data_IF_786931509581
#
_entry.id   IF_786931509581
#
_cell.length_a   1.000
_cell.length_b   1.000
_cell.length_c   1.000
_cell.angle_alpha   90.00
_cell.angle_beta   90.00
_cell.angle_gamma   90.00
#
_symmetry.space_group_name_H-M   'P 1'
#
loop_
_entity.id
_entity.type
_entity.pdbx_description
1 polymer ?
#
# COMPACT_ATOMS: atom_id res chain seq x y z
N UNK A 1 -9.37 -3.78 26.15
CA UNK A 1 -9.37 -3.93 24.76
C UNK A 1 -8.74 -5.02 23.89
N UNK A 2 -9.65 -5.55 23.14
CA UNK A 2 -9.64 -6.63 21.89
C UNK A 2 -8.19 -6.45 21.22
N UNK A 3 -7.55 -7.39 21.22
CA UNK A 3 -6.39 -6.71 19.97
C UNK A 3 -5.91 -8.56 19.66
N UNK A 4 -5.48 -8.81 18.44
CA UNK A 4 -4.83 -9.60 17.66
C UNK A 4 -3.46 -9.99 18.42
N UNK A 5 -3.40 -11.21 18.86
CA UNK A 5 -1.96 -12.22 19.01
C UNK A 5 -1.74 -13.02 17.55
N UNK A 6 -0.86 -13.27 17.82
CA UNK A 6 -0.11 -14.47 16.65
C UNK A 6 1.00 -15.29 17.46
N UNK A 7 0.80 -16.40 16.98
CA UNK A 7 2.21 -16.99 17.44
C UNK A 7 3.76 -17.06 16.89
N UNK A 8 4.41 -17.68 17.57
CA UNK A 8 5.77 -17.28 17.10
C UNK A 8 6.29 -18.45 15.99
N UNK A 9 5.42 -19.61 15.56
CA UNK A 9 5.06 -20.09 14.44
C UNK A 9 4.80 -19.28 12.83
N UNK A 10 4.40 -18.36 13.04
CA UNK A 10 3.57 -17.16 12.25
C UNK A 10 2.47 -17.84 11.48
N UNK A 11 1.76 -18.55 11.74
CA UNK A 11 0.90 -19.68 11.48
C UNK A 11 -0.64 -18.75 10.92
N UNK A 12 -1.21 -18.78 10.11
CA UNK A 12 -2.56 -17.94 10.39
C UNK A 12 -3.12 -19.05 11.46
N UNK A 13 -3.71 -19.79 11.88
CA UNK A 13 -4.51 -20.55 12.31
C UNK A 13 -3.89 -20.27 13.98
N UNK A 14 -2.82 -19.36 14.69
CA UNK A 14 -2.01 -18.72 15.48
C UNK A 14 -2.80 -17.85 15.80
N UNK A 15 -3.48 -16.63 14.88
CA UNK A 15 -4.15 -15.54 15.21
C UNK A 15 -5.24 -15.84 16.37
N UNK A 16 -5.56 -14.96 17.06
CA UNK A 16 -6.15 -15.22 18.42
C UNK A 16 -6.69 -13.58 18.68
N UNK A 17 -8.00 -13.16 19.43
CA UNK A 17 -8.01 -12.22 20.10
C UNK A 17 -7.72 -12.59 21.61
N UNK A 18 -7.35 -11.20 21.73
CA UNK A 18 -6.55 -11.18 23.42
C UNK A 18 -7.20 -9.82 24.04
N UNK A 19 -7.55 -10.38 25.72
CA UNK A 19 -7.45 -8.85 25.99
C UNK A 19 -6.50 -7.93 26.54
N UNK A 20 -6.18 -7.21 26.84
CA UNK A 20 -5.00 -6.04 26.46
C UNK A 20 -5.25 -4.78 27.39
N UNK A 21 -4.64 -3.76 28.06
CA UNK A 21 -4.81 -2.52 28.02
C UNK A 21 -5.00 -1.69 26.81
N UNK A 22 -5.97 -0.54 26.65
CA UNK A 22 -5.51 0.71 25.57
C UNK A 22 -4.50 1.19 25.99
N UNK A 23 -3.35 1.37 24.53
CA UNK A 23 -2.30 2.51 24.70
C UNK A 23 -2.41 3.89 25.55
N UNK A 24 -1.60 4.61 25.68
CA UNK A 24 -1.74 5.73 25.88
C UNK A 24 -0.80 7.22 24.92
N UNK A 25 -1.81 7.48 24.27
CA UNK A 25 -1.26 8.46 23.69
C UNK A 25 -0.04 9.28 23.93
N UNK A 26 1.48 9.74 23.63
CA UNK A 26 2.49 10.46 24.29
C UNK A 26 2.15 11.87 23.21
N UNK A 27 3.32 12.63 23.72
CA UNK A 27 3.77 13.75 23.11
C UNK A 27 3.26 14.46 21.52
N UNK A 28 2.40 14.55 21.06
CA UNK A 28 1.61 14.74 19.40
C UNK A 28 1.21 13.78 18.79
N UNK A 29 1.01 12.64 19.61
CA UNK A 29 0.18 11.32 19.06
C UNK A 29 -1.17 11.20 19.80
N UNK A 30 -1.99 11.17 19.04
CA UNK A 30 -3.46 10.57 18.97
C UNK A 30 -3.66 9.40 19.55
N UNK A 31 -5.07 8.74 20.59
CA UNK A 31 -5.66 7.64 20.89
C UNK A 31 -6.67 7.20 19.58
N UNK A 32 -6.77 6.32 19.07
CA UNK A 32 -7.93 6.02 18.13
C UNK A 32 -8.60 5.09 18.16
N UNK A 33 -9.90 5.38 18.24
CA UNK A 33 -11.37 4.16 18.68
C UNK A 33 -11.09 3.50 17.36
N UNK A 34 -10.61 2.38 16.65
CA UNK A 34 -10.61 1.59 15.62
C UNK A 34 -11.96 1.07 15.59
N UNK A 35 -12.20 1.48 13.91
CA UNK A 35 -13.73 1.16 13.62
C UNK A 35 -13.15 -0.16 12.37
N UNK A 36 -12.20 0.42 11.49
CA UNK A 36 -12.05 -0.74 10.78
C UNK A 36 -10.41 -0.27 10.22
N UNK A 37 -9.51 -1.51 10.18
CA UNK A 37 -8.12 -1.44 9.70
C UNK A 37 -7.72 -2.28 8.56
N UNK A 38 -7.60 -1.75 7.88
CA UNK A 38 -6.77 -2.41 6.29
C UNK A 38 -6.19 -3.50 6.98
N UNK A 39 -5.86 -4.70 5.73
CA UNK A 39 -4.79 -5.39 5.30
C UNK A 39 -4.00 -5.38 4.61
N UNK A 40 -2.43 -5.90 5.16
CA UNK A 40 -1.96 -5.20 3.76
C UNK A 40 -0.11 -6.41 4.00
N UNK A 41 0.35 -6.64 2.56
CA UNK A 41 1.15 -7.51 3.15
C UNK A 41 2.34 -7.67 3.92
N UNK A 42 2.52 -6.46 4.22
CA UNK A 42 3.40 -6.34 5.33
C UNK A 42 3.26 -6.58 6.82
N UNK A 43 2.10 -6.89 7.00
CA UNK A 43 1.01 -7.53 8.20
C UNK A 43 1.36 -9.08 7.86
N UNK A 44 1.04 -9.82 6.68
CA UNK A 44 1.77 -11.37 6.48
C UNK A 44 3.21 -11.39 6.58
N UNK A 45 3.92 -10.51 6.27
CA UNK A 45 5.14 -10.51 6.41
C UNK A 45 5.88 -10.50 7.82
N UNK A 46 5.04 -9.63 8.33
CA UNK A 46 5.05 -9.29 10.01
C UNK A 46 5.02 -10.89 10.89
N UNK A 47 3.66 -11.49 10.50
CA UNK A 47 2.69 -12.41 11.71
C UNK A 47 4.12 -13.81 11.06
N UNK A 48 4.85 -13.67 10.05
CA UNK A 48 5.87 -14.66 9.42
C UNK A 48 6.96 -14.39 9.66
N UNK A 49 7.30 -13.43 10.25
CA UNK A 49 8.64 -13.17 11.18
C UNK A 49 9.62 -12.29 9.98
N UNK A 50 9.25 -12.01 8.94
CA UNK A 50 10.10 -11.46 7.97
C UNK A 50 10.00 -9.78 7.24
N UNK A 51 8.94 -9.44 8.81
CA UNK A 51 8.82 -8.30 8.97
C UNK A 51 9.01 -7.29 10.09
N UNK A 52 9.99 -7.43 10.85
CA UNK A 52 9.82 -6.66 12.55
C UNK A 52 9.02 -5.50 12.28
N UNK A 53 8.23 -5.43 13.77
CA UNK A 53 7.99 -3.73 13.71
C UNK A 53 9.12 -3.03 14.15
N UNK A 54 9.55 -1.59 14.23
CA UNK A 54 10.61 -1.15 14.48
C UNK A 54 10.81 -0.88 15.98
N UNK A 55 11.55 -0.30 16.66
CA UNK A 55 11.98 -0.22 18.08
C UNK A 55 10.65 0.82 18.23
N UNK A 56 10.38 0.59 19.68
CA UNK A 56 9.00 1.66 20.03
C UNK A 56 7.54 1.42 19.08
N UNK A 57 7.64 0.65 18.02
CA UNK A 57 6.21 0.06 17.50
C UNK A 57 5.51 -0.60 18.45
N UNK A 58 4.12 -0.59 17.78
CA UNK A 58 3.16 -1.51 18.82
C UNK A 58 3.91 -2.85 17.84
N UNK A 59 3.36 -4.32 18.31
CA UNK A 59 4.02 -5.41 18.30
C UNK A 59 2.50 -6.23 17.35
N UNK A 60 1.63 -5.25 17.63
CA UNK A 60 0.24 -6.27 17.31
C UNK A 60 0.15 -5.58 15.67
N UNK A 61 -0.02 -6.21 14.79
CA UNK A 61 -0.37 -6.30 13.61
C UNK A 61 -1.44 -5.09 12.74
N UNK A 62 -1.26 -4.40 11.65
CA UNK A 62 -1.99 -3.37 11.37
C UNK A 62 -1.35 -2.37 11.21
N UNK A 63 -1.33 -1.61 9.89
CA UNK A 63 -1.28 -0.56 9.57
C UNK A 63 -1.35 0.78 9.04
N UNK A 64 -2.78 0.61 8.56
CA UNK A 64 -3.91 1.85 8.36
C UNK A 64 -5.03 1.31 9.32
N UNK A 65 -5.79 2.27 9.63
CA UNK A 65 -6.95 2.36 10.26
C UNK A 65 -7.83 3.54 10.04
N UNK A 66 -9.63 3.30 10.16
CA UNK A 66 -10.47 4.60 10.16
C UNK A 66 -11.53 4.18 11.52
N UNK A 67 -11.45 5.38 12.07
CA UNK A 67 -12.19 5.30 13.35
C UNK A 67 -12.34 7.04 14.35
N UNK A 68 -12.09 6.96 15.12
CA UNK A 68 -12.84 8.34 15.66
C UNK A 68 -11.35 8.42 16.82
N UNK A 69 -11.32 9.53 16.98
CA UNK A 69 -10.15 10.30 17.58
C UNK A 69 -10.89 10.24 19.63
N UNK A 70 -10.26 9.16 20.02
CA UNK A 70 -10.61 8.93 21.35
C UNK A 70 -9.92 9.55 22.47
N UNK A 71 -8.99 10.10 22.68
CA UNK A 71 -7.90 10.92 23.30
C UNK A 71 -6.95 11.66 22.72
N UNK A 72 -6.35 12.92 23.50
CA UNK A 72 -5.09 13.08 22.61
C UNK A 72 -4.15 13.20 23.70
N UNK A 73 -2.80 12.91 22.92
CA UNK A 73 -1.52 13.45 23.53
C UNK A 73 -1.14 14.65 23.95
N UNK A 74 -0.48 14.99 24.88
CA UNK A 74 0.40 16.45 24.85
C UNK A 74 0.53 17.46 23.76
N UNK A 75 0.41 18.36 23.24
CA UNK A 75 0.73 18.88 22.38
C UNK A 75 -0.02 18.80 20.92
N UNK A 76 -1.21 17.86 21.13
CA UNK A 76 -2.12 17.41 20.09
C UNK A 76 -2.75 19.28 19.83
N UNK A 77 -2.76 19.43 18.31
CA UNK A 77 -3.32 20.70 17.77
C UNK A 77 -3.97 21.06 16.67
N UNK A 78 -3.82 19.24 15.72
CA UNK A 78 -4.79 19.72 14.42
C UNK A 78 -5.78 18.56 14.71
N UNK A 79 -6.08 17.73 15.78
CA UNK A 79 -7.27 17.01 16.09
C UNK A 79 -8.55 17.46 17.09
N UNK A 80 -9.08 16.89 17.61
CA UNK A 80 -10.19 16.86 18.46
C UNK A 80 -10.88 15.72 19.03
N UNK A 81 -11.23 15.35 20.42
CA UNK A 81 -11.79 13.97 20.90
C UNK A 81 -12.84 13.55 19.77
N UNK A 82 -13.28 12.88 18.78
CA UNK A 82 -14.67 12.88 18.57
C UNK A 82 -14.31 12.95 16.79
N UNK A 83 -13.24 13.27 16.68
CA UNK A 83 -12.99 13.72 15.19
C UNK A 83 -12.63 12.46 14.74
N UNK A 84 -13.19 12.08 12.62
CA UNK A 84 -13.43 10.74 12.08
C UNK A 84 -11.59 11.63 11.66
N UNK A 85 -11.25 10.15 11.35
CA UNK A 85 -10.43 10.14 10.56
C UNK A 85 -9.49 8.61 10.21
N UNK A 86 -8.58 9.05 8.96
CA UNK A 86 -8.42 7.68 8.62
C UNK A 86 -6.65 7.68 8.56
N UNK A 87 -5.73 7.12 9.29
CA UNK A 87 -4.69 7.11 9.57
C UNK A 87 -3.62 5.91 9.19
N UNK A 88 -2.29 6.22 8.86
CA UNK A 88 -1.17 5.45 8.41
C UNK A 88 -0.65 4.93 10.18
N UNK A 89 -0.85 3.98 10.85
CA UNK A 89 -0.11 3.69 12.10
C UNK A 89 0.87 2.85 12.35
N UNK A 90 2.00 3.09 13.06
CA UNK A 90 3.46 1.79 13.29
C UNK A 90 3.12 1.15 13.13
N UNK A 91 1.85 0.32 14.05
CA UNK A 91 1.67 -1.19 14.15
C UNK A 91 0.20 -0.77 15.10
N UNK A 92 -0.64 -1.65 15.46
CA UNK A 92 -1.43 -1.68 16.49
C UNK A 92 -2.92 -1.51 15.56
N UNK A 93 -3.07 -1.88 14.40
CA UNK A 93 -4.14 -1.52 13.79
C UNK A 93 -5.61 -2.60 13.95
N UNK A 94 -5.17 -3.60 14.60
CA UNK A 94 -5.86 -4.98 14.59
C UNK A 94 -6.37 -5.08 16.03
N UNK A 95 -6.30 -3.98 16.70
CA UNK A 95 -6.81 -4.17 17.93
C UNK A 95 -7.83 -2.40 18.39
N UNK A 96 -8.80 -2.44 18.91
CA UNK A 96 -9.94 -1.39 19.31
C UNK A 96 -9.75 -0.70 19.59
N UNK A 97 -8.22 -0.13 19.94
CA UNK A 97 -7.90 1.51 20.26
C UNK A 97 -6.17 1.29 19.83
N UNK A 98 -5.20 2.11 18.75
CA UNK A 98 -4.39 2.63 18.18
C UNK A 98 -3.71 3.80 18.62
N UNK A 99 -2.24 4.13 18.97
CA UNK A 99 -2.20 5.32 18.60
C UNK A 99 -1.30 5.83 17.52
N UNK A 100 -1.07 7.14 16.90
CA UNK A 100 -0.44 7.17 16.59
C UNK A 100 -0.07 8.55 16.59
N UNK A 101 1.04 9.30 15.88
CA UNK A 101 1.37 10.93 15.30
C UNK A 101 -0.02 11.61 15.07
N UNK A 102 -0.48 12.45 15.80
CA UNK A 102 -1.50 13.41 14.68
C UNK A 102 -1.61 13.54 13.28
N UNK A 103 0.13 13.76 13.20
CA UNK A 103 0.46 14.26 11.72
C UNK A 103 0.34 13.26 10.68
N UNK A 104 0.29 12.23 10.83
CA UNK A 104 0.00 10.72 10.16
C UNK A 104 -1.98 10.62 9.57
N UNK A 105 -2.57 10.82 10.88
CA UNK A 105 -3.88 11.43 10.69
C UNK A 105 -4.24 12.01 9.00
N UNK A 106 -5.43 11.75 8.58
CA UNK A 106 -6.07 12.54 7.85
C UNK A 106 -7.46 12.83 7.68
N UNK A 107 -8.58 13.66 7.32
CA UNK A 107 -9.53 13.62 7.52
C UNK A 107 -10.51 12.48 6.45
N UNK A 108 -11.35 11.89 6.75
CA UNK A 108 -12.31 10.68 6.08
C UNK A 108 -12.81 11.64 4.29
N UNK A 109 -11.79 10.92 3.24
CA UNK A 109 -12.53 12.07 2.35
C UNK A 109 -14.18 11.92 2.26
N UNK A 110 -14.80 13.10 1.73
CA UNK A 110 -15.72 13.44 1.42
C UNK A 110 -16.56 11.90 0.17
N UNK A 111 -17.84 11.49 0.83
CA UNK A 111 -18.75 10.58 0.31
C UNK A 111 -17.81 9.33 0.48
N UNK A 112 -16.51 8.96 0.97
CA UNK A 112 -16.22 7.62 1.01
C UNK A 112 -16.62 7.01 2.39
N UNK A 113 -16.75 5.71 2.75
CA UNK A 113 -17.41 4.86 3.59
C UNK A 113 -16.34 5.12 4.84
N UNK A 114 -16.57 4.94 5.87
CA UNK A 114 -15.00 4.48 6.83
C UNK A 114 -14.53 3.44 6.75
N UNK A 115 -15.02 1.83 5.68
CA UNK A 115 -14.26 0.82 5.34
C UNK A 115 -13.31 1.28 4.49
N UNK A 116 -13.55 1.96 3.50
CA UNK A 116 -13.02 2.70 1.99
C UNK A 116 -12.07 3.28 2.81
N UNK A 117 -12.26 4.70 3.93
CA UNK A 117 -11.40 5.18 3.87
C UNK A 117 -9.98 4.56 4.98
N UNK A 118 -10.41 3.42 5.80
CA UNK A 118 -9.11 2.19 5.97
C UNK A 118 -8.31 1.25 5.52
N UNK A 119 -8.55 1.95 4.28
CA UNK A 119 -8.23 0.76 3.30
C UNK A 119 -6.76 1.89 2.10
N UNK A 120 -6.82 3.04 2.82
CA UNK A 120 -6.59 4.67 2.09
C UNK A 120 -4.79 4.73 2.12
N UNK A 121 -4.32 4.76 3.76
CA UNK A 121 -3.13 5.35 4.40
C UNK A 121 -2.17 4.36 3.69
N UNK A 122 -2.03 2.83 3.41
CA UNK A 122 -0.76 2.34 3.62
C UNK A 122 -0.52 2.37 2.38
N UNK A 123 -1.48 2.12 1.41
CA UNK A 123 -1.28 2.25 -0.60
C UNK A 123 -1.01 3.83 -0.92
N UNK A 124 -1.18 4.70 -0.94
CA UNK A 124 -1.44 5.93 -0.68
C UNK A 124 0.10 6.56 -0.55
N UNK A 125 0.31 6.28 0.93
CA UNK A 125 1.83 6.54 1.42
C UNK A 125 2.66 5.65 0.42
N UNK A 126 2.88 4.57 0.23
CA UNK A 126 3.55 3.67 -0.16
C UNK A 126 3.97 4.44 -1.69
N UNK A 127 2.63 4.35 -2.33
CA UNK A 127 2.72 5.21 -4.05
C UNK A 127 3.10 6.09 -4.31
N UNK A 128 2.87 7.30 -3.72
CA UNK A 128 3.65 8.60 -3.61
C UNK A 128 4.71 8.55 -3.34
N UNK A 129 5.58 8.22 -2.13
CA UNK A 129 6.67 8.41 -2.00
C UNK A 129 7.16 7.63 -2.73
N UNK A 130 7.18 6.86 -3.63
CA UNK A 130 7.86 5.63 -4.60
C UNK A 130 7.65 6.10 -5.83
N UNK A 131 6.54 6.74 -6.50
CA UNK A 131 6.64 7.28 -7.64
C UNK A 131 6.58 8.79 -7.63
N UNK A 132 5.88 9.35 -6.42
CA UNK A 132 6.21 10.88 -6.90
C UNK A 132 7.84 11.37 -6.92
N UNK A 133 8.05 11.00 -4.81
CA UNK A 133 8.64 11.07 -4.22
C UNK A 133 10.52 10.76 -5.41
N UNK A 134 10.35 9.94 -5.56
CA UNK A 134 11.94 8.56 -5.76
C UNK A 134 11.73 8.77 -7.35
N UNK A 135 10.72 8.33 -7.70
CA UNK A 135 10.31 7.71 -9.65
C UNK A 135 10.35 9.14 -10.73
N UNK A 136 9.86 10.31 -9.23
CA UNK A 136 9.47 11.45 -10.10
C UNK A 136 8.88 11.37 -11.13
N UNK A 137 8.03 10.55 -11.21
CA UNK A 137 6.61 10.47 -12.44
C UNK A 137 6.30 11.36 -12.92
N UNK A 138 6.33 11.80 -14.27
CA UNK A 138 5.56 12.61 -15.01
C UNK A 138 4.50 12.80 -15.66
N UNK A 139 3.93 13.60 -16.21
CA UNK A 139 2.89 13.89 -17.42
C UNK A 139 3.38 12.88 -18.59
N UNK A 140 2.90 12.01 -19.53
CA UNK A 140 2.83 11.66 -20.56
C UNK A 140 4.32 10.14 -20.37
N UNK A 141 4.48 9.86 -19.14
CA UNK A 141 5.59 8.66 -19.12
C UNK A 141 4.60 7.68 -18.91
N UNK A 142 5.09 6.64 -19.68
CA UNK A 142 4.61 4.83 -19.20
C UNK A 142 5.32 4.46 -17.70
N UNK A 143 4.12 4.18 -16.97
CA UNK A 143 4.42 3.74 -15.69
C UNK A 143 4.06 1.89 -16.15
N UNK A 144 4.70 0.60 -15.41
CA UNK A 144 4.24 -0.67 -15.62
C UNK A 144 4.37 -0.37 -14.15
N UNK A 145 3.14 -1.34 -13.97
CA UNK A 145 2.93 -1.68 -12.18
C UNK A 145 2.64 -3.12 -12.39
N UNK A 146 3.46 -3.73 -11.49
CA UNK A 146 3.18 -5.31 -11.34
C UNK A 146 2.41 -5.65 -10.42
N UNK A 147 1.63 -6.69 -10.42
CA UNK A 147 0.11 -6.77 -9.45
C UNK A 147 -1.20 -6.07 -9.54
N UNK A 148 -1.12 -5.40 -10.50
CA UNK A 148 -2.01 -4.45 -10.85
C UNK A 148 -3.24 -4.56 -10.00
N UNK A 149 -3.72 -5.15 -10.02
CA UNK A 149 -5.02 -5.59 -9.41
C UNK A 149 -5.10 -5.31 -7.30
N UNK A 150 -4.15 -5.35 -6.81
CA UNK A 150 -3.91 -5.52 -5.84
C UNK A 150 -4.09 -4.03 -5.30
N UNK A 151 -4.17 -3.88 -3.88
CA UNK A 151 -4.46 -2.24 -3.08
C UNK A 151 -3.53 -1.48 -3.41
N UNK A 152 -1.91 -1.35 -3.63
CA UNK A 152 -1.03 -0.81 -3.92
C UNK A 152 -0.88 -0.80 -6.11
N UNK A 153 -1.62 -1.55 -6.55
CA UNK A 153 -1.79 -1.60 -7.94
C UNK A 153 -2.76 -0.93 -8.14
N UNK A 154 -4.17 -0.51 -7.57
CA UNK A 154 -5.11 0.36 -7.85
C UNK A 154 -4.71 1.86 -7.59
N UNK A 155 -4.11 1.83 -6.19
CA UNK A 155 -3.58 3.42 -6.04
C UNK A 155 -2.78 3.77 -6.94
N UNK A 156 -1.44 2.63 -7.73
CA UNK A 156 -0.53 3.32 -8.68
C UNK A 156 -1.10 3.54 -9.93
N UNK A 157 -2.66 3.14 -10.14
CA UNK A 157 -3.10 3.18 -11.57
C UNK A 157 -3.92 4.44 -11.20
N UNK A 158 -4.45 4.96 -10.09
CA UNK A 158 -5.38 6.36 -9.87
C UNK A 158 -4.25 7.17 -9.77
N UNK A 159 -3.18 7.33 -9.36
CA UNK A 159 -2.01 8.33 -9.10
C UNK A 159 -1.73 8.96 -10.38
N UNK A 160 -1.37 7.26 -11.38
CA UNK A 160 -0.52 7.69 -12.70
C UNK A 160 -1.16 8.70 -13.56
N UNK A 161 -3.06 7.88 -13.67
CA UNK A 161 -4.15 8.87 -14.42
C UNK A 161 -3.91 10.72 -14.15
N UNK A 162 -3.68 10.64 -12.29
CA UNK A 162 -3.85 11.60 -11.85
C UNK A 162 -3.00 12.72 -12.10
N UNK A 163 -1.77 12.36 -12.17
CA UNK A 163 -0.25 13.00 -12.54
C UNK A 163 -0.28 12.64 -14.24
N UNK A 164 -1.74 12.56 -14.99
CA UNK A 164 -1.46 12.54 -16.42
C UNK A 164 -0.23 11.54 -17.11
N UNK A 165 0.10 10.45 -16.09
CA UNK A 165 0.97 9.23 -16.83
C UNK A 165 0.11 8.20 -17.55
N UNK A 166 0.98 7.38 -18.39
CA UNK A 166 -0.09 6.07 -19.18
C UNK A 166 -0.02 4.55 -18.09
N UNK A 167 -0.82 4.05 -17.33
CA UNK A 167 -0.57 2.90 -16.18
C UNK A 167 -0.36 1.54 -17.37
N UNK A 168 0.35 0.98 -17.55
CA UNK A 168 0.31 -0.39 -17.72
C UNK A 168 0.19 -1.51 -16.59
N UNK A 169 -0.31 -2.24 -16.49
CA UNK A 169 -0.05 -3.10 -15.26
C UNK A 169 0.24 -4.60 -15.34
N UNK A 170 0.60 -5.63 -14.90
CA UNK A 170 0.48 -7.29 -14.69
C UNK A 170 -0.25 -7.95 -13.71
N UNK A 171 -1.14 -9.03 -14.29
CA UNK A 171 -1.85 -9.70 -13.31
C UNK A 171 -2.15 -10.85 -13.53
N UNK A 172 -2.84 -11.49 -12.92
CA UNK A 172 -2.44 -13.15 -12.79
C UNK A 172 -3.95 -13.70 -13.17
N UNK A 173 -4.65 -13.49 -14.27
CA UNK A 173 -5.50 -13.85 -14.98
C UNK A 173 -6.33 -12.84 -15.91
N UNK A 174 -7.38 -13.17 -16.77
CA UNK A 174 -8.19 -12.30 -17.97
C UNK A 174 -9.35 -11.33 -17.01
N UNK A 175 -9.85 -12.12 -15.81
CA UNK A 175 -10.45 -10.87 -14.60
C UNK A 175 -9.74 -10.04 -14.28
N UNK A 176 -9.23 -10.28 -13.59
CA UNK A 176 -8.09 -8.63 -13.02
C UNK A 176 -7.64 -8.11 -13.77
N UNK A 177 -7.27 -8.40 -15.37
CA UNK A 177 -6.57 -7.61 -16.52
C UNK A 177 -8.47 -6.76 -16.88
N UNK A 178 -9.39 -7.47 -17.27
CA UNK A 178 -10.34 -6.39 -17.60
C UNK A 178 -11.02 -5.47 -16.73
N UNK A 179 -10.62 -5.90 -15.17
CA UNK A 179 -10.86 -4.65 -13.93
C UNK A 179 -10.26 -3.96 -13.90
N UNK A 180 -8.46 -4.16 -13.99
CA UNK A 180 -8.04 -2.99 -14.36
C UNK A 180 -8.18 -1.95 -15.52
N UNK A 181 -8.19 -2.25 -16.73
CA UNK A 181 -8.79 -1.43 -17.82
C UNK A 181 -9.98 -0.52 -17.45
N UNK A 182 -11.09 -1.19 -16.87
CA UNK A 182 -11.79 -0.44 -16.53
C UNK A 182 -11.61 0.61 -15.14
N UNK A 183 -11.07 0.09 -14.35
CA UNK A 183 -10.68 1.24 -13.49
C UNK A 183 -9.36 2.05 -14.12
N UNK A 184 -9.00 2.05 -14.79
CA UNK A 184 -8.23 3.12 -16.10
C UNK A 184 -6.44 2.70 -16.35
N UNK A 185 -6.40 1.42 -16.00
CA UNK A 185 -5.01 1.30 -16.84
C UNK A 185 -5.36 1.07 -18.32
N UNK A 186 -4.21 1.83 -18.85
CA UNK A 186 -4.22 1.41 -20.52
C UNK A 186 -4.01 0.22 -21.14
N UNK A 187 -3.31 -0.73 -20.46
CA UNK A 187 -3.07 -2.37 -20.82
C UNK A 187 -2.89 -2.96 -19.30
N UNK A 188 -3.47 -4.17 -19.14
CA UNK A 188 -3.49 -5.26 -18.31
C UNK A 188 -2.81 -6.39 -19.23
N UNK A 189 -1.50 -7.05 -18.60
CA UNK A 189 -0.95 -7.80 -19.16
C UNK A 189 -1.04 -8.96 -18.56
N UNK A 190 -1.75 -9.99 -18.99
CA UNK A 190 -2.16 -11.29 -17.91
C UNK A 190 -0.13 -12.13 -18.22
N UNK A 191 0.52 -12.08 -16.78
CA UNK A 191 1.22 -12.98 -16.94
C UNK A 191 1.67 -14.43 -16.78
N UNK A 192 0.54 -15.18 -16.96
CA UNK A 192 0.57 -16.79 -16.58
C UNK A 192 -0.06 -17.07 -18.52
N UNK A 193 -0.29 -16.01 -19.20
CA UNK A 193 -0.87 -16.16 -20.74
C UNK A 193 0.08 -15.59 -21.91
N UNK A 194 0.81 -14.67 -21.19
CA UNK A 194 1.78 -14.11 -21.81
C UNK A 194 3.40 -13.22 -21.15
N UNK A 195 4.50 -13.35 -21.99
CA UNK A 195 5.16 -12.79 -21.66
C UNK A 195 5.54 -11.21 -21.41
N UNK A 196 5.07 -10.60 -20.60
CA UNK A 196 5.33 -9.39 -20.38
C UNK A 196 6.36 -8.33 -21.05
N UNK A 197 7.12 -9.06 -20.92
CA UNK A 197 8.86 -8.31 -21.90
C UNK A 197 8.67 -7.86 -22.79
N UNK A 198 7.51 -9.27 -23.75
CA UNK A 198 7.49 -9.47 -25.39
C UNK A 198 6.22 -8.19 -25.52
N UNK A 199 5.72 -8.30 -24.58
CA UNK A 199 4.07 -7.37 -24.72
C UNK A 199 4.78 -5.86 -24.06
N UNK A 200 5.36 -5.78 -23.61
CA UNK A 200 5.82 -4.03 -23.46
C UNK A 200 6.36 -3.85 -24.68
N UNK A 201 7.53 -4.81 -25.21
CA UNK A 201 8.18 -4.00 -26.73
C UNK A 201 6.83 -3.90 -27.54
N UNK A 202 6.08 -5.14 -27.59
CA UNK A 202 5.32 -4.77 -28.65
C UNK A 202 4.64 -3.20 -28.51
N UNK A 203 3.59 -2.84 -27.51
CA UNK A 203 2.74 -2.09 -27.20
C UNK A 203 3.32 -0.35 -27.46
N UNK A 204 5.10 -0.27 -27.03
CA UNK A 204 5.93 0.67 -26.58
C UNK A 204 6.45 0.40 -28.00
N UNK A 205 6.60 -0.16 -29.16
CA UNK A 205 7.19 -0.31 -30.63
C UNK A 205 8.82 -0.33 -30.17
N UNK A 206 8.73 -0.93 -29.25
CA UNK A 206 10.54 -1.63 -28.51
C UNK A 206 10.98 -0.38 -27.85
N UNK A 207 10.40 0.65 -27.59
CA UNK A 207 10.71 2.40 -26.86
C UNK A 207 11.07 1.63 -25.41
N UNK A 208 9.98 0.79 -24.77
CA UNK A 208 9.93 0.66 -23.14
C UNK A 208 9.60 1.45 -22.41
N UNK A 209 9.18 1.33 -21.17
CA UNK A 209 8.67 1.92 -20.24
C UNK A 209 9.41 3.22 -19.20
N UNK A 210 9.38 4.12 -19.13
CA UNK A 210 9.67 5.05 -18.38
C UNK A 210 10.28 4.60 -17.04
N UNK A 211 9.22 4.42 -15.82
CA UNK A 211 8.92 3.77 -14.56
C UNK A 211 8.53 2.37 -14.86
N UNK A 212 9.29 1.32 -13.56
CA UNK A 212 8.59 0.12 -13.26
C UNK A 212 8.64 -0.09 -11.58
N UNK A 213 7.33 -0.23 -11.43
CA UNK A 213 7.44 -0.47 -9.79
C UNK A 213 6.86 -1.70 -9.71
N UNK A 214 7.66 -2.45 -8.84
CA UNK A 214 7.98 -3.44 -8.90
C UNK A 214 7.37 -4.00 -7.11
N UNK A 215 6.83 -4.94 -7.50
CA UNK A 215 7.00 -5.54 -5.81
C UNK A 215 7.35 -7.24 -5.54
N UNK A 216 7.68 -7.77 -7.07
CA UNK A 216 7.97 -8.94 -7.56
C UNK A 216 8.90 -9.83 -6.60
N UNK A 217 10.43 -8.37 -7.65
CA UNK A 217 11.72 -9.09 -7.01
C UNK A 217 12.02 -10.27 -7.82
N UNK A 218 13.13 -10.96 -7.47
CA UNK A 218 13.59 -12.47 -7.90
C UNK A 218 14.02 -12.21 -9.32
N UNK A 219 13.62 -13.02 -10.29
CA UNK A 219 13.60 -13.18 -11.92
C UNK A 219 13.07 -11.59 -12.55
N UNK A 220 11.93 -10.63 -11.76
CA UNK A 220 11.70 -10.08 -12.66
C UNK A 220 12.77 -8.66 -12.63
N UNK A 221 13.22 -8.42 -11.67
CA UNK A 221 14.63 -7.59 -11.68
C UNK A 221 15.34 -7.53 -12.77
N UNK A 222 15.90 -8.73 -13.46
CA UNK A 222 16.49 -8.53 -15.10
C UNK A 222 15.34 -8.27 -16.08
N UNK A 223 14.57 -8.67 -16.49
CA UNK A 223 13.32 -8.41 -16.86
C UNK A 223 12.86 -7.09 -16.71
N UNK A 224 13.15 -6.32 -15.75
CA UNK A 224 12.11 -5.11 -15.50
C UNK A 224 13.21 -4.07 -16.70
N UNK A 225 14.83 -4.38 -15.79
CA UNK A 225 15.64 -3.70 -16.68
C UNK A 225 15.58 -3.42 -18.07
N UNK A 226 15.62 -4.76 -18.79
CA UNK A 226 15.31 -4.92 -20.14
C UNK A 226 14.23 -4.06 -20.50
N UNK A 227 13.07 -3.80 -20.38
CA UNK A 227 12.01 -3.19 -20.65
C UNK A 227 11.59 -1.46 -20.43
N UNK A 228 13.24 -1.28 -19.32
CA UNK A 228 13.14 0.28 -19.30
C UNK A 228 13.64 1.19 -20.66
N UNK A 229 13.28 2.57 -20.64
CA UNK A 229 13.76 3.55 -22.15
C UNK A 229 15.29 3.60 -21.03
N UNK A 230 15.95 4.45 -21.82
CA UNK A 230 16.80 5.10 -20.96
C UNK A 230 16.43 6.18 -20.11
N UNK A 231 17.58 6.40 -18.84
CA UNK A 231 17.31 7.24 -17.85
C UNK A 231 16.00 6.91 -16.88
N UNK A 232 15.38 5.38 -17.42
CA UNK A 232 14.30 4.58 -16.66
C UNK A 232 14.83 4.26 -15.57
N UNK A 233 13.35 4.05 -14.62
CA UNK A 233 13.68 3.86 -13.38
C UNK A 233 13.03 2.72 -12.98
N UNK A 234 13.51 1.51 -11.75
CA UNK A 234 13.21 0.86 -11.67
C UNK A 234 12.73 0.87 -9.83
N UNK A 235 11.72 1.05 -9.55
CA UNK A 235 11.31 1.23 -7.78
C UNK A 235 10.88 -0.34 -7.45
N UNK A 236 11.56 -0.31 -6.37
CA UNK A 236 11.46 -1.88 -5.67
C UNK A 236 10.83 -1.16 -4.25
N UNK A 237 9.82 -1.95 -3.97
CA UNK A 237 8.59 -2.13 -2.77
C UNK A 237 8.54 -2.90 -2.34
N UNK A 238 8.44 -4.22 -2.64
CA UNK A 238 8.77 -5.58 -2.14
C UNK A 238 9.47 -6.52 -2.85
N UNK A 239 9.66 -7.98 -1.86
CA UNK A 239 9.98 -9.07 -3.14
C UNK A 239 9.24 -10.44 -2.47
N UNK A 240 8.43 -10.47 -3.37
CA UNK A 240 7.63 -11.90 -3.43
C UNK A 240 8.50 -13.00 -3.64
N UNK A 241 8.88 -12.98 -4.77
CA UNK A 241 9.87 -14.30 -5.44
C UNK A 241 11.44 -13.71 -4.93
N UNK A 242 11.54 -13.44 -3.31
CA UNK A 242 12.66 -13.24 -3.24
C UNK A 242 13.53 -11.51 -3.78
N UNK A 243 14.80 -11.40 -2.86
CA UNK A 243 15.42 -10.29 -3.08
C UNK A 243 17.05 -10.64 -3.77
N UNK A 244 17.68 -12.07 -3.43
CA UNK A 244 19.31 -12.57 -3.85
C UNK A 244 18.66 -13.56 -5.49
N UNK A 245 18.97 -12.11 -6.35
CA UNK A 245 19.48 -12.76 -7.91
C UNK A 245 20.68 -12.59 -8.12
N UNK A 246 21.14 -13.24 -9.91
CA UNK A 246 22.27 -13.32 -10.35
C UNK A 246 21.50 -12.42 -11.34
N UNK A 247 22.66 -10.75 -11.38
CA UNK A 247 21.70 -10.04 -11.94
C UNK A 247 23.21 -9.17 -13.15
N UNK A 248 22.63 -8.74 -14.23
CA UNK A 248 24.23 -8.41 -15.52
C UNK A 248 23.48 -6.64 -15.51
N UNK A 249 24.13 -5.62 -14.96
CA UNK A 249 24.24 -4.51 -14.58
C UNK A 249 24.74 -3.74 -15.90
N UNK A 250 25.48 -4.68 -17.09
CA UNK A 250 25.25 -3.92 -18.27
C UNK A 250 24.14 -3.01 -18.97
N UNK A 251 23.20 -3.33 -18.97
CA UNK A 251 21.81 -2.57 -19.68
C UNK A 251 21.80 -0.90 -18.35
N UNK A 252 22.33 -1.28 -17.03
CA UNK A 252 21.84 -0.20 -16.01
C UNK A 252 22.92 0.82 -16.68
N UNK A 253 24.00 0.30 -16.77
CA UNK A 253 25.17 1.43 -17.52
C UNK A 253 24.74 2.12 -18.73
N UNK A 254 24.57 1.37 -19.60
CA UNK A 254 24.12 1.69 -21.61
C UNK A 254 23.23 2.61 -21.19
N UNK A 255 21.97 2.61 -20.54
CA UNK A 255 20.51 3.10 -20.51
C UNK A 255 20.79 3.81 -19.01
N UNK A 256 21.46 4.37 -18.04
CA UNK A 256 21.80 5.14 -17.37
C UNK A 256 20.30 5.09 -16.95
N UNK A 257 19.93 4.03 -16.22
CA UNK A 257 19.02 3.30 -15.35
C UNK A 257 19.36 3.85 -13.43
N UNK A 258 18.47 4.46 -13.20
CA UNK A 258 18.20 4.20 -11.74
C UNK A 258 17.30 3.49 -10.75
N UNK A 259 18.16 2.32 -10.17
CA UNK A 259 17.29 1.12 -9.20
C UNK A 259 17.47 1.67 -7.82
N UNK A 260 15.72 2.03 -7.53
CA UNK A 260 15.91 2.48 -6.01
C UNK A 260 14.77 1.53 -5.52
N UNK A 261 14.29 2.15 -3.87
CA UNK A 261 13.20 1.45 -3.32
C UNK A 261 13.03 1.90 -2.10
N UNK A 262 11.88 1.35 -1.38
CA UNK A 262 11.63 2.40 0.08
C UNK A 262 10.86 1.41 0.22
N UNK A 263 10.94 1.50 1.97
CA UNK A 263 10.09 1.02 3.14
C UNK A 263 9.71 2.12 3.44
N UNK A 264 7.93 1.65 4.20
CA UNK A 264 7.58 3.03 4.89
C UNK A 264 7.22 3.08 6.18
N UNK A 265 7.29 1.87 6.85
CA UNK A 265 6.87 1.71 8.25
C UNK A 265 8.47 2.75 9.13
N UNK A 266 9.60 2.37 8.64
CA UNK A 266 10.91 2.77 9.42
C UNK A 266 10.85 4.68 9.11
N UNK A 267 10.17 5.31 8.39
CA UNK A 267 10.28 6.30 8.06
C UNK A 267 10.22 7.40 9.28
N UNK A 268 10.48 8.30 9.51
CA UNK A 268 10.71 9.70 10.66
C UNK A 268 9.05 10.51 10.10
N UNK A 269 8.73 10.85 11.57
CA UNK A 269 7.27 11.13 11.73
C UNK A 269 7.24 12.42 11.04
N UNK A 270 8.32 13.35 10.40
CA UNK A 270 8.42 14.94 9.07
C UNK A 270 8.37 14.05 8.01
N UNK A 271 8.71 12.84 7.70
CA UNK A 271 8.49 12.45 6.33
C UNK A 271 7.61 11.69 5.66
N UNK A 272 6.58 11.46 6.88
CA UNK A 272 5.68 10.65 6.93
C UNK A 272 4.23 11.93 6.52
N UNK A 273 4.66 13.17 7.61
CA UNK A 273 3.70 13.97 7.41
C UNK A 273 3.63 15.02 6.10
N UNK A 274 4.99 14.87 5.37
CA UNK A 274 5.07 15.78 4.40
C UNK A 274 4.41 14.94 2.94
N UNK A 275 4.64 13.67 3.23
CA UNK A 275 3.77 13.30 2.30
C UNK A 275 2.05 12.79 2.72
N UNK A 276 1.89 12.58 3.97
CA UNK A 276 0.53 13.22 4.30
C UNK A 276 -0.07 14.62 3.65
N UNK A 277 0.27 15.66 3.95
CA UNK A 277 0.39 16.94 3.61
C UNK A 277 -0.26 16.74 1.72
N UNK A 278 1.31 16.55 1.56
CA UNK A 278 1.11 16.32 -0.59
C UNK A 278 -0.53 15.64 -0.84
N UNK A 279 -0.83 13.95 -0.02
CA UNK A 279 -2.07 13.71 -0.05
C UNK A 279 -2.88 13.82 -0.11
N UNK A 280 -2.93 14.74 1.25
CA UNK A 280 -4.42 15.95 1.20
C UNK A 280 -4.28 16.87 0.73
N UNK A 281 -3.37 17.32 -0.12
CA UNK A 281 -3.43 18.20 -1.45
C UNK A 281 -3.92 17.90 -2.40
N UNK A 282 -3.57 16.96 -3.01
CA UNK A 282 -3.61 16.14 -4.18
C UNK A 282 -4.69 15.33 -4.63
N UNK A 283 -4.49 14.28 -3.52
CA UNK A 283 -5.04 12.93 -3.68
C UNK A 283 -6.57 13.26 -3.07
N UNK A 284 -6.96 13.52 -1.83
CA UNK A 284 -8.14 13.47 -0.87
C UNK A 284 -8.82 14.11 -2.02
N UNK A 285 -8.96 15.34 -2.80
CA UNK A 285 -10.39 16.34 -3.86
C UNK A 285 -10.09 15.38 -4.90
N UNK A 286 -9.27 14.37 -5.13
CA UNK A 286 -9.76 13.90 -6.28
C UNK A 286 -10.26 11.97 -6.36
N UNK A 287 -10.24 11.84 -4.52
CA UNK A 287 -11.02 10.70 -3.94
C UNK A 287 -12.21 11.26 -3.62
N UNK A 288 -12.66 12.53 -3.44
CA UNK A 288 -13.59 13.07 -2.94
C UNK A 288 -14.87 13.19 -4.10
N UNK A 289 -13.73 13.47 -5.14
CA UNK A 289 -14.99 13.88 -6.31
C UNK A 289 -15.31 12.54 -7.29
N UNK A 290 -14.86 11.28 -6.98
CA UNK A 290 -14.81 10.49 -7.01
C UNK A 290 -14.00 10.11 -8.55
N UNK A 291 -13.11 11.44 -9.14
CA UNK A 291 -12.00 11.07 -10.47
C UNK A 291 -11.04 9.73 -9.81
N UNK A 292 -10.67 9.52 -8.73
CA UNK A 292 -9.90 8.80 -8.13
C UNK A 292 -11.11 7.54 -7.38
N UNK A 293 -10.49 5.80 -8.16
CA UNK A 293 -11.55 5.12 -7.40
C UNK A 293 -11.36 4.71 -6.26
N UNK A 294 -11.89 4.20 -5.25
CA UNK A 294 -10.94 3.29 -4.40
C UNK A 294 -12.04 1.47 -4.83
N UNK A 295 -11.56 0.51 -4.00
CA UNK A 295 -12.23 -0.91 -4.22
C UNK A 295 -11.62 -1.80 -2.92
N UNK A 296 -12.93 -2.19 -2.19
CA UNK A 296 -12.95 -2.64 -1.60
C UNK A 296 -13.02 -4.25 -2.00
N UNK A 297 -12.32 -5.42 -1.66
CA UNK A 297 -12.85 -6.66 -1.82
C UNK A 297 -13.75 -7.32 -1.03
N UNK A 298 -13.52 -7.09 0.16
CA UNK A 298 -13.87 -7.16 1.46
C UNK A 298 -14.22 -6.96 2.45
N UNK A 299 -15.24 -6.79 3.56
CA UNK A 299 -15.30 -6.13 4.69
C UNK A 299 -15.07 -7.45 5.81
N UNK A 300 -13.97 -7.99 6.40
CA UNK A 300 -14.17 -8.84 7.57
C UNK A 300 -14.28 -8.97 8.82
N UNK A 301 -15.22 -9.48 9.67
CA UNK A 301 -15.59 -9.01 11.27
C UNK A 301 -14.03 -8.92 11.83
N UNK A 302 -13.91 -8.99 13.13
CA UNK A 302 -12.33 -8.92 13.51
C UNK A 302 -11.72 -10.74 13.86
N UNK A 303 -12.97 -11.79 14.16
CA UNK A 303 -13.18 -12.61 14.48
C UNK A 303 -12.34 -13.61 13.10
N UNK A 304 -12.89 -13.12 12.34
CA UNK A 304 -12.26 -13.44 10.93
C UNK A 304 -11.09 -13.00 10.36
N UNK A 305 -10.36 -12.64 11.23
CA UNK A 305 -8.58 -12.25 10.71
C UNK A 305 -8.30 -13.38 9.74
N UNK A 306 -7.61 -14.46 10.39
CA UNK A 306 -7.60 -15.70 9.37
C UNK A 306 -8.24 -15.77 8.37
N UNK A 307 -9.63 -15.84 8.12
CA UNK A 307 -9.85 -15.96 6.90
C UNK A 307 -9.61 -15.13 5.85
N UNK A 308 -9.44 -13.62 6.29
CA UNK A 308 -8.90 -12.61 5.33
C UNK A 308 -7.64 -12.66 5.05
N UNK A 309 -6.65 -13.26 6.05
CA UNK A 309 -5.30 -13.15 5.63
C UNK A 309 -4.83 -14.10 4.90
N UNK A 310 -5.39 -15.60 4.62
CA UNK A 310 -5.87 -16.36 3.91
C UNK A 310 -6.28 -16.14 2.32
N UNK A 311 -7.08 -14.92 2.64
CA UNK A 311 -7.90 -14.90 0.87
C UNK A 311 -6.61 -14.21 0.99
N UNK A 312 -5.52 -12.99 1.18
CA UNK A 312 -4.96 -12.18 0.99
C UNK A 312 -3.54 -13.21 0.53
N UNK A 313 -3.23 -14.16 1.11
CA UNK A 313 -1.99 -15.05 0.37
C UNK A 313 -2.78 -15.81 -0.67
N UNK A 314 -3.78 -15.97 -0.84
CA UNK A 314 -4.14 -16.47 -2.25
C UNK A 314 -3.69 -15.60 -3.56
N UNK A 315 -3.63 -14.49 -2.97
CA UNK A 315 -3.77 -13.46 -4.10
C UNK A 315 -4.63 -13.60 -4.97
N UNK A 316 -6.24 -14.21 -4.63
CA UNK A 316 -7.70 -14.14 -5.73
C UNK A 316 -8.34 -12.64 -5.58
N UNK A 317 -7.97 -12.40 -4.63
CA UNK A 317 -8.70 -10.78 -4.47
C UNK A 317 -8.45 -9.76 -5.65
N UNK A 318 -9.34 -8.70 -5.53
CA UNK A 318 -9.08 -7.53 -6.24
C UNK A 318 -9.46 -6.70 -5.24
N UNK A 319 -8.12 -5.45 -5.00
CA UNK A 319 -8.68 -3.98 -4.23
C UNK A 319 -7.99 -4.33 -2.85
N UNK A 320 -8.59 -4.18 -1.59
CA UNK A 320 -8.15 -4.27 -0.94
C UNK A 320 -9.08 -4.81 -0.26
N UNK A 321 -8.54 -5.91 1.35
CA UNK A 321 -9.43 -6.33 2.57
C UNK A 321 -9.45 -5.59 3.86
N UNK A 322 -10.69 -5.58 4.74
CA UNK A 322 -10.67 -4.74 5.51
C UNK A 322 -11.17 -5.24 6.68
N UNK A 323 -10.48 -5.46 8.08
CA UNK A 323 -11.18 -5.54 9.40
C UNK A 323 -12.58 -4.75 9.48
N UNK A 324 -13.58 -5.06 10.20
CA UNK A 324 -14.20 -4.49 10.80
C UNK A 324 -14.24 -4.74 12.37
N UNK A 325 -13.87 -3.93 13.54
CA UNK A 325 -13.72 -3.51 14.84
C UNK A 325 -15.01 -3.48 15.42
N UNK A 326 -15.80 -2.69 14.95
CA UNK A 326 -16.55 -1.91 15.60
C UNK A 326 -17.78 -1.45 14.38
N UNK A 327 -19.30 -1.51 14.57
CA UNK A 327 -20.39 -1.32 13.82
C UNK A 327 -20.12 0.39 13.78
#
# INVERSE_FOLDING_TARGET
>A
MRQIEYGPDGGVDSMRIVEAEPPKPGPGEILIEVHYAGINGPDLAQRQGRYPPPPGASPVLGLEVAGRVAELGPSVSQWKVGDWVTALVPGGGYADYCVTSERHALPIPEGLTLAQAAALPEAWFTVWANLIDRAGLKAGERLLIHGGSSGIGLAAIGLARLVGAQPLVTVGNGQKAQFCQDFGAEVAIDYRQEDFVARVKQITHKEGVDVVLDMVGGAYLQKNVSILKRDGRLVLISFLQGSKVEFDFMPVMIKRLTITGSTMRPRTVDEKARIRDELLSQVWPALASGQVKTCLFGIYPLEKVGEAHRIMESSQHIGKLVLQLRE
#
